data_IF_205417595364
#
_entry.id   IF_205417595364
#
_cell.length_a   1.000
_cell.length_b   1.000
_cell.length_c   1.000
_cell.angle_alpha   90.00
_cell.angle_beta   90.00
_cell.angle_gamma   90.00
#
_symmetry.space_group_name_H-M   'P 1'
#
loop_
_entity.id
_entity.type
_entity.pdbx_description
1 polymer ?
#
# COMPACT_ATOMS: atom_id res chain seq x y z
N UNK A 1 -3.80 13.96 -26.67
CA UNK A 1 -1.72 13.42 -27.08
C UNK A 1 -2.20 13.00 -25.90
N UNK A 2 -1.69 12.06 -25.23
CA UNK A 2 -0.90 11.52 -24.51
C UNK A 2 0.74 11.44 -24.08
N UNK A 3 1.41 12.42 -23.39
CA UNK A 3 2.59 12.04 -23.64
C UNK A 3 3.14 10.71 -22.37
N UNK A 4 4.36 10.46 -22.62
CA UNK A 4 4.98 9.86 -22.31
C UNK A 4 5.95 10.15 -20.67
N UNK A 5 5.27 9.96 -19.63
CA UNK A 5 5.65 10.60 -18.68
C UNK A 5 7.61 10.30 -17.92
N UNK A 6 8.12 11.06 -17.20
CA UNK A 6 9.28 10.89 -16.73
C UNK A 6 9.00 10.20 -15.70
N UNK A 7 10.06 9.53 -15.40
CA UNK A 7 10.35 8.73 -13.83
C UNK A 7 9.43 9.25 -12.68
N UNK A 8 8.16 8.23 -13.16
CA UNK A 8 7.20 8.62 -11.71
C UNK A 8 7.94 8.20 -10.76
N UNK A 9 7.80 8.55 -9.55
CA UNK A 9 8.19 8.35 -7.81
C UNK A 9 7.24 7.28 -7.19
N UNK A 10 6.92 6.27 -7.42
CA UNK A 10 6.31 5.48 -6.68
C UNK A 10 6.39 5.21 -5.48
N UNK A 11 5.28 6.15 -4.51
CA UNK A 11 5.54 6.21 -3.39
C UNK A 11 4.69 5.99 -2.31
N UNK A 12 4.87 5.34 -0.71
CA UNK A 12 3.74 4.51 -0.16
C UNK A 12 3.68 5.18 1.13
N UNK A 13 2.30 5.30 2.16
CA UNK A 13 2.92 5.42 3.56
C UNK A 13 1.85 4.24 4.48
N UNK A 14 2.26 4.15 5.02
CA UNK A 14 1.60 3.23 6.35
C UNK A 14 1.77 3.71 8.04
N UNK A 15 -0.04 3.36 7.97
CA UNK A 15 -0.14 3.98 9.67
C UNK A 15 -0.96 2.88 10.32
N UNK A 16 -0.98 2.87 11.57
CA UNK A 16 -2.05 1.72 12.25
C UNK A 16 -3.05 3.09 13.49
N UNK A 17 -4.38 2.85 13.97
CA UNK A 17 -4.22 2.98 14.89
C UNK A 17 -4.42 2.09 16.53
N UNK A 18 -3.70 1.83 17.11
CA UNK A 18 -4.02 1.03 17.86
C UNK A 18 -5.29 1.27 19.02
N UNK A 19 -5.48 0.02 18.66
CA UNK A 19 -6.52 -0.42 19.92
C UNK A 19 -7.97 0.26 19.57
N UNK A 20 -8.00 0.90 18.53
CA UNK A 20 -8.85 2.06 17.77
C UNK A 20 -10.09 1.61 17.77
N UNK A 21 -10.10 0.02 18.05
CA UNK A 21 -11.79 -0.51 17.88
C UNK A 21 -12.56 -0.57 19.36
N UNK A 22 -13.69 0.14 19.49
CA UNK A 22 -14.31 -0.09 21.05
C UNK A 22 -14.46 -1.59 21.44
N UNK A 23 -15.19 -1.92 20.27
CA UNK A 23 -15.87 -3.85 20.86
C UNK A 23 -14.53 -4.69 21.35
N UNK A 24 -14.04 -4.63 20.44
CA UNK A 24 -12.66 -5.71 20.28
C UNK A 24 -11.30 -6.11 20.73
N UNK A 25 -11.04 -4.33 20.75
CA UNK A 25 -9.94 -4.03 21.45
C UNK A 25 -8.89 -3.87 19.65
N UNK A 26 -9.42 -4.45 18.61
CA UNK A 26 -8.76 -4.60 17.22
C UNK A 26 -8.10 -3.08 16.79
N UNK A 27 -6.85 -2.72 16.52
CA UNK A 27 -6.60 -1.74 15.62
C UNK A 27 -6.79 -1.70 14.07
N UNK A 28 -6.57 -0.36 13.27
CA UNK A 28 -6.76 -0.56 11.77
C UNK A 28 -5.59 -0.57 11.33
N UNK A 29 -5.30 -0.83 10.59
CA UNK A 29 -4.12 -0.83 9.25
C UNK A 29 -4.45 0.33 7.98
N UNK A 30 -3.64 1.17 7.94
CA UNK A 30 -4.25 2.26 6.71
C UNK A 30 -2.96 2.34 5.92
N UNK A 31 -2.95 2.18 4.39
CA UNK A 31 -2.04 2.52 3.64
C UNK A 31 -2.21 3.40 2.57
N UNK A 32 -1.17 4.15 1.80
CA UNK A 32 -1.73 4.58 1.15
C UNK A 32 -0.69 4.82 0.03
N UNK A 33 -0.67 4.95 -1.58
CA UNK A 33 0.19 4.72 -2.40
C UNK A 33 0.20 5.74 -3.93
N UNK A 34 0.85 6.67 -4.27
CA UNK A 34 1.00 7.42 -4.95
C UNK A 34 2.15 7.33 -6.56
N UNK A 35 1.75 7.61 -7.52
CA UNK A 35 2.19 7.58 -8.71
C UNK A 35 2.11 8.80 -9.68
N UNK A 36 2.99 9.53 -9.47
CA UNK A 36 3.31 10.62 -9.75
C UNK A 36 2.79 11.71 -8.71
N UNK A 37 1.28 12.79 -9.15
CA UNK A 37 1.45 13.64 -8.38
C UNK A 37 0.21 13.37 -7.90
N UNK A 38 -0.79 12.08 -8.10
CA UNK A 38 -1.85 11.28 -7.77
C UNK A 38 -1.56 10.22 -6.98
N UNK A 39 -2.93 9.86 -5.81
CA UNK A 39 -3.29 8.74 -5.28
C UNK A 39 -4.07 7.53 -6.10
N UNK A 40 -3.59 6.26 -6.00
CA UNK A 40 -4.06 5.50 -6.85
C UNK A 40 -4.15 4.08 -6.30
N UNK A 41 -3.89 3.62 -4.87
CA UNK A 41 -4.01 2.81 -4.20
C UNK A 41 -4.03 2.98 -2.71
N UNK A 42 -5.16 2.46 -2.51
CA UNK A 42 -5.26 2.78 -0.91
C UNK A 42 -5.90 1.56 0.29
N UNK A 43 -5.93 1.66 1.12
CA UNK A 43 -6.72 0.41 1.78
C UNK A 43 -6.94 1.23 3.75
N UNK A 44 -7.95 1.10 3.92
CA UNK A 44 -8.21 1.39 5.34
C UNK A 44 -8.94 -0.42 6.20
N UNK A 45 -8.50 -0.99 6.75
CA UNK A 45 -9.01 -2.73 6.81
C UNK A 45 -8.26 -2.65 8.71
N UNK A 46 -9.52 -3.19 9.25
CA UNK A 46 -9.93 -3.64 10.50
C UNK A 46 -8.59 -4.80 10.42
N UNK A 47 -7.53 -5.42 11.80
CA UNK A 47 -6.46 -6.03 12.03
C UNK A 47 -7.09 -7.31 12.23
N UNK A 48 -6.44 -8.46 11.85
CA UNK A 48 -7.18 -9.47 12.11
C UNK A 48 -7.00 -10.26 13.72
N UNK A 49 -6.09 -9.70 14.10
CA UNK A 49 -5.51 -10.04 15.60
C UNK A 49 -5.48 -8.40 16.20
N UNK A 50 -5.36 -8.80 17.72
CA UNK A 50 -5.33 -7.74 18.74
C UNK A 50 -3.73 -7.37 19.02
N UNK A 51 -3.26 -5.84 18.22
CA UNK A 51 -2.36 -5.64 18.68
C UNK A 51 -1.55 -5.36 20.58
N UNK A 52 -0.40 -6.19 21.00
CA UNK A 52 -0.15 -6.37 22.30
C UNK A 52 0.23 -4.68 22.29
N UNK A 53 0.83 -3.99 21.08
CA UNK A 53 1.33 -2.52 21.30
C UNK A 53 1.26 -1.38 20.27
N UNK A 54 1.65 -0.17 20.63
CA UNK A 54 1.44 0.63 18.76
C UNK A 54 2.38 0.09 18.11
N UNK A 55 3.69 -0.83 18.43
CA UNK A 55 4.82 -0.64 17.43
C UNK A 55 4.57 -2.26 16.79
N UNK A 56 3.45 -2.84 17.39
CA UNK A 56 3.17 -3.95 17.00
C UNK A 56 2.23 -3.74 15.30
N UNK A 57 1.25 -2.69 15.97
CA UNK A 57 0.13 -2.51 15.24
C UNK A 57 0.65 -1.92 13.82
N UNK A 58 1.74 -0.78 13.92
CA UNK A 58 2.47 -0.07 12.93
C UNK A 58 2.71 -1.95 12.21
N UNK A 59 3.35 -2.33 13.06
CA UNK A 59 4.10 -3.30 11.81
C UNK A 59 3.61 -4.27 11.09
N UNK A 60 2.30 -4.30 11.51
CA UNK A 60 1.11 -5.41 10.56
C UNK A 60 0.80 -4.38 9.37
N UNK A 61 0.57 -3.10 9.62
CA UNK A 61 -0.07 -2.04 8.65
C UNK A 61 1.38 -1.71 7.97
N UNK A 62 2.24 -2.04 8.03
CA UNK A 62 3.36 -1.88 7.11
C UNK A 62 3.86 -2.90 6.34
N UNK A 63 3.71 -4.39 7.23
CA UNK A 63 4.05 -5.47 6.38
C UNK A 63 2.91 -6.00 5.30
N UNK A 64 1.08 -5.37 5.59
CA UNK A 64 0.17 -4.91 4.63
C UNK A 64 0.36 -4.35 3.60
N UNK A 65 1.29 -3.03 4.06
CA UNK A 65 1.35 -2.04 2.70
C UNK A 65 2.66 -2.78 1.72
N UNK A 66 3.55 -3.24 2.32
CA UNK A 66 4.50 -3.49 1.37
C UNK A 66 4.21 -4.97 0.65
N UNK A 67 3.23 -5.69 1.40
CA UNK A 67 2.77 -6.58 0.57
C UNK A 67 1.79 -6.02 -0.86
N UNK A 68 1.22 -4.80 -0.67
CA UNK A 68 0.46 -4.15 -1.50
C UNK A 68 1.81 -3.60 -2.75
N UNK A 69 2.50 -3.02 -2.34
CA UNK A 69 3.98 -2.69 -2.83
C UNK A 69 4.57 -3.26 -3.96
N UNK A 70 4.82 -4.79 -3.73
CA UNK A 70 5.14 -5.77 -4.18
C UNK A 70 4.24 -6.32 -5.23
N UNK A 71 3.14 -6.44 -5.18
CA UNK A 71 2.10 -6.29 -5.56
C UNK A 71 1.82 -5.40 -7.18
N UNK A 72 1.80 -4.40 -6.48
CA UNK A 72 1.80 -3.22 -7.79
C UNK A 72 3.01 -3.09 -8.68
N UNK A 73 4.13 -3.32 -7.96
CA UNK A 73 5.45 -3.82 -8.62
C UNK A 73 5.71 -4.70 -9.37
N UNK A 74 5.01 -5.88 -9.26
CA UNK A 74 5.17 -6.63 -10.36
C UNK A 74 4.23 -6.37 -10.83
N UNK A 75 2.80 -6.08 -10.81
CA UNK A 75 2.14 -5.47 -11.89
C UNK A 75 2.62 -4.21 -12.88
N UNK A 76 3.48 -3.56 -12.56
CA UNK A 76 4.17 -2.62 -13.39
C UNK A 76 4.97 -3.24 -14.29
N UNK A 77 5.58 -3.94 -13.68
CA UNK A 77 6.72 -4.57 -14.50
C UNK A 77 6.11 -5.49 -15.57
N UNK A 78 5.52 -6.37 -15.24
CA UNK A 78 4.75 -7.62 -16.43
C UNK A 78 3.79 -6.53 -17.77
N UNK A 79 3.44 -5.45 -17.38
CA UNK A 79 2.59 -4.17 -17.96
C UNK A 79 4.08 -3.66 -19.18
N UNK A 80 5.16 -3.60 -18.64
CA UNK A 80 6.47 -2.90 -19.41
C UNK A 80 6.70 -3.69 -19.89
N UNK A 81 7.22 -4.85 -19.97
CA UNK A 81 7.43 -6.40 -20.38
C UNK A 81 6.50 -6.48 -21.65
N UNK A 82 5.40 -6.53 -21.42
CA UNK A 82 4.57 -6.72 -22.08
C UNK A 82 3.96 -6.06 -23.42
N UNK A 83 4.81 -4.58 -23.29
CA UNK A 83 4.74 -3.63 -24.05
C UNK A 83 5.87 -3.19 -25.24
N UNK A 84 6.91 -4.02 -24.78
CA UNK A 84 7.75 -4.61 -25.04
C UNK A 84 8.40 -5.57 -26.05
N UNK A 85 7.49 -6.22 -26.58
CA UNK A 85 7.10 -7.50 -27.08
C UNK A 85 6.02 -7.33 -28.20
N UNK A 86 5.42 -6.00 -28.03
CA UNK A 86 4.58 -5.90 -29.67
C UNK A 86 5.03 -5.19 -30.34
N UNK A 87 6.68 -4.79 -30.61
CA UNK A 87 7.41 -4.66 -31.55
C UNK A 87 8.37 -4.95 -31.87
#
# INVERSE_FOLDING_TARGET
>A
MFKKASDFQFLGFSDSDWAGSSDDMRSTSGYCFNLGSGMFSWCSKKQDIVAQSTAEAEYIAAASAVNQALWIRKLLTDFVHGANEEH
#
